data_IF_268795244092
#
_entry.id   IF_268795244092
#
_cell.length_a   1.000
_cell.length_b   1.000
_cell.length_c   1.000
_cell.angle_alpha   90.00
_cell.angle_beta   90.00
_cell.angle_gamma   90.00
#
_symmetry.space_group_name_H-M   'P 1'
#
loop_
_entity.id
_entity.type
_entity.pdbx_description
1 polymer ?
#
# COMPACT_ATOMS: atom_id res chain seq x y z
N UNK A 1 -1.58 -27.96 24.82
CA UNK A 1 -1.72 -26.28 24.68
C UNK A 1 -1.45 -25.65 23.04
N UNK A 2 -2.83 -24.56 23.23
CA UNK A 2 -3.29 -24.60 22.10
C UNK A 2 -1.85 -23.72 21.69
N UNK A 3 -1.36 -23.69 20.51
CA UNK A 3 -0.44 -22.84 19.97
C UNK A 3 -0.40 -21.04 20.02
N UNK A 4 0.01 -20.34 20.85
CA UNK A 4 -0.15 -19.24 21.40
C UNK A 4 0.50 -18.33 19.96
N UNK A 5 -0.01 -18.12 18.92
CA UNK A 5 0.34 -17.28 18.09
C UNK A 5 0.57 -15.63 18.44
N UNK A 6 1.82 -15.72 19.33
CA UNK A 6 1.91 -14.21 19.65
C UNK A 6 2.52 -13.51 18.41
N UNK A 7 1.98 -13.10 17.66
CA UNK A 7 2.39 -11.96 16.56
C UNK A 7 2.25 -10.39 17.01
N UNK A 8 3.76 -9.73 16.83
CA UNK A 8 3.18 -8.46 18.01
C UNK A 8 1.79 -8.05 16.55
N UNK A 9 1.18 -6.78 17.71
CA UNK A 9 -0.01 -6.09 17.65
C UNK A 9 0.10 -5.34 16.26
N UNK A 10 1.23 -4.93 16.08
CA UNK A 10 1.35 -3.18 14.39
C UNK A 10 1.80 -4.33 13.62
N UNK A 11 2.49 -5.56 13.46
CA UNK A 11 2.74 -6.63 12.74
C UNK A 11 1.58 -7.32 11.54
N UNK A 12 0.69 -7.69 13.15
CA UNK A 12 -0.92 -8.46 13.00
C UNK A 12 -1.41 -7.43 11.72
N UNK A 13 -1.51 -5.94 12.55
CA UNK A 13 -2.73 -4.94 11.88
C UNK A 13 -1.69 -4.69 10.40
N UNK A 14 -0.53 -4.80 10.01
CA UNK A 14 0.09 -4.87 8.67
C UNK A 14 -0.29 -5.57 8.00
N UNK A 15 -0.02 -6.66 8.29
CA UNK A 15 -0.56 -8.29 7.49
C UNK A 15 -1.96 -8.07 7.38
N UNK A 16 -2.89 -7.83 8.13
CA UNK A 16 -4.53 -7.82 7.76
C UNK A 16 -4.67 -6.89 6.52
N UNK A 17 -4.04 -5.83 7.21
CA UNK A 17 -4.46 -4.30 6.22
C UNK A 17 -3.99 -4.71 4.53
N UNK A 18 -2.62 -5.26 4.49
CA UNK A 18 -2.40 -5.99 3.20
C UNK A 18 -3.10 -6.65 2.81
N UNK A 19 -3.17 -7.59 3.38
CA UNK A 19 -4.08 -8.80 2.51
C UNK A 19 -5.91 -8.42 2.33
N UNK A 20 -6.03 -7.52 2.97
CA UNK A 20 -7.41 -7.28 3.05
C UNK A 20 -7.73 -6.22 1.55
N UNK A 21 -6.64 -5.22 1.64
CA UNK A 21 -6.86 -4.46 0.71
C UNK A 21 -6.48 -4.57 -0.71
N UNK A 22 -5.08 -5.67 -0.41
CA UNK A 22 -5.03 -6.66 -2.04
C UNK A 22 -6.07 -7.57 -2.26
N UNK A 23 -6.82 -8.01 -1.40
CA UNK A 23 -8.18 -9.20 -1.91
C UNK A 23 -9.09 -7.79 -2.41
N UNK A 24 -9.14 -7.11 -1.81
CA UNK A 24 -10.63 -5.94 -1.87
C UNK A 24 -9.84 -5.37 -3.80
N UNK A 25 -8.83 -4.90 -3.61
CA UNK A 25 -8.64 -4.62 -5.00
C UNK A 25 -7.78 -5.82 -5.82
N UNK A 26 -7.93 -7.04 -5.61
CA UNK A 26 -8.59 -8.32 -6.80
C UNK A 26 -9.82 -8.54 -7.06
N UNK A 27 -10.89 -8.26 -5.93
CA UNK A 27 -12.12 -8.74 -5.94
C UNK A 27 -12.62 -7.57 -7.33
N UNK A 28 -12.51 -6.52 -6.92
CA UNK A 28 -13.15 -5.37 -8.15
C UNK A 28 -12.70 -5.43 -9.42
N UNK A 29 -11.30 -5.55 -9.13
CA UNK A 29 -10.49 -6.18 -10.88
C UNK A 29 -11.08 -7.13 -11.87
N UNK A 30 -11.55 -7.94 -10.93
CA UNK A 30 -12.15 -9.24 -11.24
C UNK A 30 -13.89 -9.22 -11.38
N UNK A 31 -14.03 -8.15 -10.66
CA UNK A 31 -15.58 -7.93 -10.87
C UNK A 31 -15.45 -6.23 -12.54
N UNK A 32 -14.68 -5.77 -12.28
CA UNK A 32 -14.75 -4.94 -13.23
C UNK A 32 -13.86 -5.74 -14.79
N UNK A 33 -13.63 -6.63 -15.09
CA UNK A 33 -12.93 -7.43 -15.39
C UNK A 33 -13.44 -7.16 -17.13
N UNK A 34 -12.49 -6.42 -18.33
CA UNK A 34 -13.22 -6.16 -19.83
C UNK A 34 -11.93 -6.00 -20.46
N UNK A 35 -12.42 -6.81 -21.45
CA UNK A 35 -11.00 -6.87 -22.76
C UNK A 35 -10.29 -5.71 -22.61
N UNK A 36 -10.64 -4.28 -22.49
CA UNK A 36 -10.09 -3.38 -22.80
C UNK A 36 -10.03 -2.49 -22.12
N UNK A 37 -10.16 -2.53 -20.71
CA UNK A 37 -10.29 -1.30 -19.84
C UNK A 37 -9.04 -1.52 -18.36
N UNK A 38 -8.14 0.02 -18.72
CA UNK A 38 -7.54 -0.29 -17.86
C UNK A 38 -7.93 0.11 -16.56
N UNK A 39 -8.26 -0.97 -15.20
CA UNK A 39 -9.23 -0.43 -13.95
C UNK A 39 -8.85 0.07 -12.88
N UNK A 40 -8.69 1.46 -12.51
CA UNK A 40 -7.97 2.36 -12.31
C UNK A 40 -9.32 2.37 -10.84
N UNK A 41 -8.69 2.17 -9.44
CA UNK A 41 -9.20 1.74 -8.20
C UNK A 41 -8.90 3.43 -7.59
N UNK A 42 -9.12 4.69 -7.62
CA UNK A 42 -8.98 5.94 -6.77
C UNK A 42 -8.91 5.57 -5.39
N UNK A 43 -9.54 4.94 -4.54
CA UNK A 43 -9.24 5.18 -3.07
C UNK A 43 -8.52 3.94 -2.81
N UNK A 44 -7.80 3.17 -3.82
CA UNK A 44 -6.73 2.36 -3.28
C UNK A 44 -5.46 2.53 -3.75
N UNK A 45 -5.37 2.64 -4.84
CA UNK A 45 -3.62 3.38 -5.74
C UNK A 45 -4.13 4.83 -5.40
N UNK A 46 -2.92 5.19 -5.66
CA UNK A 46 -2.20 6.55 -6.23
C UNK A 46 -2.38 7.19 -7.38
N UNK A 47 -3.51 7.73 -7.40
CA UNK A 47 -3.44 8.76 -8.71
C UNK A 47 -3.42 10.50 -8.66
N UNK A 48 -2.60 10.78 -9.26
CA UNK A 48 -2.50 12.14 -9.08
C UNK A 48 -3.70 13.17 -8.72
N UNK A 49 -4.08 13.36 -9.71
CA UNK A 49 -6.06 13.84 -10.34
C UNK A 49 -6.71 13.55 -8.86
N UNK A 50 -6.39 12.42 -8.25
CA UNK A 50 -7.60 11.78 -7.25
C UNK A 50 -6.62 11.79 -5.53
N UNK A 51 -5.94 11.34 -5.92
CA UNK A 51 -4.89 11.47 -4.14
C UNK A 51 -5.47 12.89 -3.15
N UNK A 52 -5.81 13.73 -4.01
CA UNK A 52 -5.68 15.11 -2.89
C UNK A 52 -7.42 14.81 -2.32
N UNK A 53 -8.34 13.69 -3.07
CA UNK A 53 -9.73 13.50 -2.93
C UNK A 53 -9.65 12.75 -1.60
N UNK A 54 -8.66 12.09 -1.97
CA UNK A 54 -8.43 10.39 -1.18
C UNK A 54 -7.16 10.43 -0.92
N UNK A 55 -6.86 11.01 0.58
CA UNK A 55 -5.69 11.30 0.90
C UNK A 55 -5.15 10.49 1.61
N UNK A 56 -5.62 9.27 2.23
CA UNK A 56 -5.44 7.87 2.64
C UNK A 56 -4.63 7.02 2.07
N UNK A 57 -4.63 7.16 0.69
CA UNK A 57 -3.77 6.93 -0.57
C UNK A 57 -2.58 6.95 -0.42
N UNK A 58 -1.93 8.28 0.41
CA UNK A 58 -0.36 8.42 0.39
C UNK A 58 -0.16 7.25 1.25
N UNK A 59 -0.52 7.03 2.23
CA UNK A 59 -0.33 5.75 3.74
C UNK A 59 -0.61 4.40 2.63
N UNK A 60 -2.07 4.24 2.36
CA UNK A 60 -2.64 2.78 2.29
C UNK A 60 -2.52 1.98 0.85
N UNK A 61 -1.61 2.97 -0.41
CA UNK A 61 -1.15 2.61 -1.27
C UNK A 61 0.07 1.50 -1.36
N UNK A 62 0.80 1.44 -0.55
CA UNK A 62 1.55 0.46 -0.18
C UNK A 62 1.44 -0.75 0.30
N UNK A 63 0.37 -0.87 0.76
CA UNK A 63 -0.43 -2.18 1.39
C UNK A 63 -1.32 -2.87 -0.05
N UNK A 64 -0.91 -2.61 -0.45
CA UNK A 64 -1.96 -3.04 -1.87
C UNK A 64 -1.02 -3.69 -2.85
N UNK A 65 -1.07 -4.70 -3.21
CA UNK A 65 -0.30 -5.66 -4.40
C UNK A 65 -1.26 -5.84 -4.96
N UNK A 66 -0.98 -5.71 -6.49
CA UNK A 66 -1.55 -6.74 -7.58
C UNK A 66 -1.24 -7.73 -8.36
N UNK A 67 -0.07 -8.28 -7.94
CA UNK A 67 0.40 -9.74 -8.47
C UNK A 67 0.60 -11.02 -7.08
N UNK A 68 0.12 -11.78 -7.16
CA UNK A 68 0.06 -12.68 -5.76
C UNK A 68 1.43 -13.10 -5.78
N UNK A 69 2.38 -13.04 -6.59
CA UNK A 69 3.63 -13.18 -6.15
C UNK A 69 4.36 -11.97 -5.11
N UNK A 70 4.02 -11.25 -5.71
CA UNK A 70 4.43 -9.60 -4.68
C UNK A 70 3.71 -9.54 -3.38
N UNK A 71 2.82 -9.69 -3.77
CA UNK A 71 2.03 -10.22 -2.49
C UNK A 71 2.52 -11.07 -1.18
N UNK A 72 2.93 -12.40 -1.94
CA UNK A 72 3.34 -13.31 -0.90
C UNK A 72 4.70 -12.92 -0.64
N UNK A 73 5.70 -12.17 -1.67
CA UNK A 73 6.88 -11.55 -0.81
C UNK A 73 6.49 -10.81 0.02
N UNK A 74 5.61 -9.68 0.08
CA UNK A 74 5.55 -8.65 0.72
C UNK A 74 4.85 -8.84 1.99
N UNK A 75 4.11 -10.39 2.02
CA UNK A 75 3.68 -10.88 3.51
C UNK A 75 4.83 -11.12 4.25
N UNK A 76 5.51 -12.19 3.14
CA UNK A 76 6.92 -12.71 4.23
C UNK A 76 8.00 -11.97 4.87
N UNK A 77 7.90 -10.18 4.03
CA UNK A 77 9.04 -9.60 4.31
C UNK A 77 8.31 -8.93 5.63
N UNK A 78 6.97 -8.65 6.07
CA UNK A 78 6.16 -7.93 7.32
C UNK A 78 6.41 -8.72 7.86
N UNK A 79 6.14 -10.24 8.17
CA UNK A 79 5.46 -11.41 8.94
C UNK A 79 7.54 -11.49 9.39
N UNK A 80 8.57 -11.54 8.93
CA UNK A 80 9.81 -11.92 9.34
C UNK A 80 10.46 -10.27 10.19
N UNK A 81 9.92 -9.27 8.70
CA UNK A 81 10.83 -8.18 9.29
C UNK A 81 9.73 -7.77 10.52
N UNK A 82 8.53 -6.99 10.38
CA UNK A 82 8.02 -6.74 11.04
C UNK A 82 8.11 -6.96 12.79
N UNK A 83 7.65 -8.31 12.75
CA UNK A 83 8.05 -9.77 14.09
C UNK A 83 9.30 -9.08 14.49
N UNK A 84 10.38 -8.63 13.79
CA UNK A 84 12.19 -8.54 14.16
C UNK A 84 12.10 -7.02 14.66
N UNK A 85 11.69 -6.17 14.35
CA UNK A 85 11.72 -4.68 14.15
C UNK A 85 10.90 -4.63 15.64
N UNK A 86 9.70 -5.08 15.65
CA UNK A 86 9.10 -4.83 16.47
C UNK A 86 9.15 -5.05 18.31
N UNK A 87 10.04 -6.28 17.88
CA UNK A 87 10.62 -6.56 18.91
C UNK A 87 11.92 -5.97 19.58
N UNK A 88 12.62 -5.32 19.12
CA UNK A 88 14.00 -4.16 18.91
C UNK A 88 13.50 -3.10 19.85
N UNK A 89 12.61 -2.32 18.31
CA UNK A 89 12.24 -0.99 18.34
C UNK A 89 11.01 -0.62 19.00
N UNK A 90 9.95 -1.54 19.82
CA UNK A 90 8.67 -1.29 20.35
C UNK A 90 7.63 -0.77 18.99
N UNK A 91 6.29 -1.27 19.35
CA UNK A 91 5.27 -1.23 18.56
C UNK A 91 5.11 0.10 17.54
N UNK A 92 5.38 1.27 19.17
CA UNK A 92 4.93 2.87 18.70
C UNK A 92 6.14 3.57 17.37
N UNK A 93 7.51 3.22 17.54
CA UNK A 93 8.37 3.15 16.97
C UNK A 93 8.31 2.64 15.41
N UNK A 94 7.77 1.25 15.61
CA UNK A 94 7.52 1.01 14.30
C UNK A 94 6.62 1.35 13.14
N UNK A 95 5.39 1.70 13.58
CA UNK A 95 4.33 2.35 13.24
C UNK A 95 4.71 3.98 12.71
N UNK A 96 5.66 4.24 13.21
CA UNK A 96 6.06 5.96 12.37
C UNK A 96 7.11 5.77 11.31
N UNK A 97 7.82 4.46 11.64
CA UNK A 97 8.74 3.87 10.29
C UNK A 97 8.13 4.03 9.61
N UNK A 98 6.86 2.71 9.29
CA UNK A 98 5.95 2.39 8.28
C UNK A 98 5.68 3.67 8.23
N UNK A 99 4.96 4.54 9.01
CA UNK A 99 4.27 5.88 8.34
C UNK A 99 4.90 6.70 7.21
N UNK A 100 6.01 6.77 8.16
CA UNK A 100 7.44 7.63 6.72
C UNK A 100 8.24 6.74 5.80
N UNK A 101 8.07 5.78 5.93
CA UNK A 101 8.59 4.83 4.28
C UNK A 101 7.24 4.68 3.62
N UNK A 102 6.49 5.00 3.85
CA UNK A 102 4.53 5.02 3.27
C UNK A 102 4.80 6.56 2.45
N UNK A 103 4.56 7.07 3.26
CA UNK A 103 4.23 8.74 3.13
C UNK A 103 5.33 9.77 2.30
N UNK A 104 6.49 9.42 2.45
CA UNK A 104 7.86 9.98 2.09
C UNK A 104 8.23 9.87 0.38
N UNK A 105 7.65 8.35 -0.10
CA UNK A 105 8.22 8.18 -1.25
C UNK A 105 7.16 8.13 -2.21
N UNK A 106 5.30 8.32 -1.42
CA UNK A 106 4.61 8.18 -2.27
C UNK A 106 4.08 9.69 -2.65
N UNK A 107 4.52 10.88 -1.65
CA UNK A 107 4.45 11.93 -2.03
C UNK A 107 5.26 12.91 -2.45
N UNK A 108 7.15 11.79 -3.01
CA UNK A 108 7.78 11.79 -3.96
C UNK A 108 7.71 12.01 -5.23
N UNK A 109 6.72 10.44 -5.20
CA UNK A 109 5.79 9.74 -6.69
C UNK A 109 4.90 11.23 -7.07
N UNK A 110 3.82 11.55 -6.08
CA UNK A 110 2.67 12.87 -6.40
C UNK A 110 3.29 13.62 -6.90
N UNK A 111 4.64 14.27 -6.33
CA UNK A 111 5.22 15.87 -6.45
C UNK A 111 5.91 15.78 -7.49
N UNK A 112 6.39 14.66 -8.50
CA UNK A 112 7.24 14.42 -9.13
C UNK A 112 6.03 14.36 -10.68
N UNK A 113 5.29 13.58 -10.13
CA UNK A 113 3.79 13.34 -11.45
C UNK A 113 3.54 14.42 -12.00
N UNK A 114 2.92 15.78 -10.44
CA UNK A 114 2.43 16.91 -11.17
C UNK A 114 3.70 17.46 -11.60
N UNK A 115 4.85 17.51 -11.48
CA UNK A 115 6.14 18.42 -12.26
C UNK A 115 6.09 18.10 -13.78
N UNK A 116 5.74 16.62 -13.70
CA UNK A 116 5.76 15.73 -15.76
C UNK A 116 4.46 16.55 -16.50
N UNK A 117 3.68 16.42 -15.44
CA UNK A 117 1.70 16.87 -16.30
C UNK A 117 2.59 18.57 -16.13
N UNK A 118 2.96 19.43 -15.44
CA UNK A 118 3.28 20.70 -15.10
C UNK A 118 3.89 21.13 -16.48
N UNK A 119 5.38 20.41 -16.94
CA UNK A 119 6.25 20.50 -17.76
C UNK A 119 5.83 19.85 -19.40
N UNK A 120 5.33 18.58 -19.49
CA UNK A 120 4.82 18.18 -21.00
C UNK A 120 3.13 18.22 -21.03
N UNK A 121 2.54 18.59 -20.36
CA UNK A 121 0.85 19.21 -20.45
C UNK A 121 -0.03 17.78 -20.86
N UNK A 122 0.60 16.85 -20.73
CA UNK A 122 0.01 15.32 -20.87
C UNK A 122 -0.69 14.69 -20.10
N UNK A 123 -1.93 14.39 -20.37
CA UNK A 123 -2.92 13.77 -18.99
C UNK A 123 -2.41 12.10 -18.76
N UNK A 124 -1.41 12.08 -19.63
CA UNK A 124 -1.35 10.49 -18.98
C UNK A 124 0.00 10.24 -17.29
N UNK A 125 0.30 11.64 -17.55
CA UNK A 125 0.70 11.95 -16.11
C UNK A 125 0.01 12.65 -14.39
N UNK A 126 -1.30 12.32 -14.56
CA UNK A 126 -2.27 12.90 -13.86
C UNK A 126 -3.34 11.35 -13.42
#
# INVERSE_FOLDING_TARGET
MPPRINIPPVTRGLLAALVVQSFLSAAIRYRQWSATSEIVIPYLTLIPQLSLVYPWTFLTSTLVENNIFTLAIACVTIYQGGRYLERAWSSAELAKFVAITALVPNTLTFALMIIFFSLTRNERWT
#
